data_IF_640277187621
#
_entry.id   IF_640277187621
#
_cell.length_a   1.000
_cell.length_b   1.000
_cell.length_c   1.000
_cell.angle_alpha   90.00
_cell.angle_beta   90.00
_cell.angle_gamma   90.00
#
_symmetry.space_group_name_H-M   'P 1'
#
loop_
_entity.id
_entity.type
_entity.pdbx_description
1 polymer ?
#
# COMPACT_ATOMS: atom_id res chain seq x y z
N UNK A 1 -12.54 -7.30 -28.73
CA UNK A 1 -13.35 -6.13 -27.51
C UNK A 1 -12.01 -5.49 -26.55
N UNK A 2 -11.74 -4.92 -26.43
CA UNK A 2 -10.91 -4.00 -25.58
C UNK A 2 -11.81 -3.46 -23.42
N UNK A 3 -11.23 -4.26 -22.69
CA UNK A 3 -11.85 -3.44 -21.20
C UNK A 3 -10.34 -3.24 -20.79
N UNK A 4 -10.92 -2.36 -19.59
CA UNK A 4 -10.59 -1.90 -18.52
C UNK A 4 -10.62 -1.68 -17.36
N UNK A 5 -10.18 -2.32 -16.46
CA UNK A 5 -10.68 -2.33 -14.92
C UNK A 5 -9.73 -1.29 -14.10
N UNK A 6 -10.93 -0.71 -13.43
CA UNK A 6 -10.44 0.64 -12.56
C UNK A 6 -10.97 0.48 -11.08
N UNK A 7 -10.08 0.60 -10.42
CA UNK A 7 -10.59 0.69 -8.83
C UNK A 7 -10.36 2.33 -8.28
N UNK A 8 -11.09 3.01 -7.73
CA UNK A 8 -11.83 4.18 -6.95
C UNK A 8 -11.67 4.19 -5.53
N UNK A 9 -10.27 4.60 -5.23
CA UNK A 9 -9.98 4.76 -3.65
C UNK A 9 -10.05 6.23 -3.48
N UNK A 10 -11.31 6.00 -2.27
CA UNK A 10 -11.92 7.08 -1.16
C UNK A 10 -11.49 7.49 -0.11
N UNK A 11 -10.84 8.80 0.30
CA UNK A 11 -10.75 9.05 1.29
C UNK A 11 -11.68 9.62 2.54
N UNK A 12 -12.37 9.45 3.56
CA UNK A 12 -13.36 10.18 4.43
C UNK A 12 -12.54 11.30 4.58
N UNK A 13 -11.59 12.22 4.16
CA UNK A 13 -12.08 13.81 3.40
C UNK A 13 -12.72 14.39 1.99
N UNK A 14 -13.38 12.89 1.92
CA UNK A 14 -14.02 13.16 -0.08
C UNK A 14 -13.50 13.66 -1.38
N UNK A 15 -12.04 13.27 -1.08
CA UNK A 15 -10.86 12.73 -1.82
C UNK A 15 -11.13 11.69 -2.58
N UNK A 16 -11.13 11.68 -4.00
CA UNK A 16 -10.93 10.46 -4.46
C UNK A 16 -9.98 10.01 -5.92
N UNK A 17 -9.01 9.06 -5.60
CA UNK A 17 -8.17 8.68 -7.14
C UNK A 17 -8.74 7.63 -8.10
N UNK A 18 -8.75 6.95 -8.95
CA UNK A 18 -8.85 6.50 -9.66
C UNK A 18 -8.10 5.77 -10.28
N UNK A 19 -7.23 4.12 -10.02
CA UNK A 19 -6.38 3.55 -10.95
C UNK A 19 -6.78 2.63 -11.69
N UNK A 20 -6.54 2.78 -12.79
CA UNK A 20 -6.51 1.49 -13.76
C UNK A 20 -5.23 0.15 -13.27
N UNK A 21 -6.13 -0.78 -13.26
CA UNK A 21 -5.27 -2.13 -12.22
C UNK A 21 -4.66 -2.82 -13.24
N UNK A 22 -5.63 -2.89 -14.77
CA UNK A 22 -5.66 -3.61 -15.62
C UNK A 22 -6.21 -3.51 -16.93
N UNK A 23 -5.44 -3.31 -18.72
CA UNK A 23 -6.56 -3.37 -19.82
C UNK A 23 -6.23 -5.02 -20.22
N UNK A 24 -7.14 -5.69 -20.66
CA UNK A 24 -7.46 -6.20 -21.52
C UNK A 24 -7.67 -6.22 -22.65
N UNK A 25 -6.95 -7.00 -23.78
CA UNK A 25 -7.54 -7.00 -25.38
C UNK A 25 -7.95 -8.52 -25.41
N UNK A 26 -9.05 -8.76 -25.97
CA UNK A 26 -9.75 -9.43 -26.20
C UNK A 26 -10.01 -9.77 -27.74
N UNK A 27 -9.45 -10.74 -28.44
CA UNK A 27 -10.15 -11.26 -29.53
C UNK A 27 -11.49 -12.00 -30.09
N UNK A 28 -11.86 -12.56 -30.84
CA UNK A 28 -13.41 -13.31 -31.15
C UNK A 28 -13.19 -14.38 -30.10
N UNK A 29 -14.69 -14.38 -29.50
CA UNK A 29 -15.35 -15.05 -28.74
C UNK A 29 -15.45 -16.53 -29.40
N UNK A 30 -14.78 -17.53 -28.21
CA UNK A 30 -14.84 -18.94 -28.08
C UNK A 30 -15.26 -19.25 -27.06
N UNK A 31 -15.47 -20.51 -26.80
CA UNK A 31 -16.35 -21.35 -25.63
C UNK A 31 -15.06 -21.41 -24.68
N UNK A 32 -13.77 -21.22 -24.67
CA UNK A 32 -12.68 -21.24 -24.18
C UNK A 32 -12.45 -19.68 -23.44
N UNK A 33 -12.64 -19.09 -24.19
CA UNK A 33 -12.58 -17.53 -24.13
C UNK A 33 -13.64 -16.75 -23.34
N UNK A 34 -14.68 -17.41 -23.07
CA UNK A 34 -16.02 -16.94 -22.49
C UNK A 34 -15.62 -16.83 -20.81
N UNK A 35 -16.13 -15.57 -20.71
CA UNK A 35 -15.79 -15.30 -19.12
C UNK A 35 -14.09 -15.21 -18.90
N UNK A 36 -13.69 -14.79 -17.39
CA UNK A 36 -12.69 -14.28 -17.24
C UNK A 36 -11.71 -15.71 -17.59
N UNK A 37 -10.64 -15.51 -17.91
CA UNK A 37 -9.19 -16.83 -17.85
C UNK A 37 -8.47 -16.34 -16.12
N UNK A 38 -8.20 -17.33 -16.43
CA UNK A 38 -7.44 -17.10 -15.18
C UNK A 38 -6.30 -16.69 -14.80
N UNK A 39 -5.83 -16.49 -15.85
CA UNK A 39 -4.43 -15.48 -16.32
C UNK A 39 -5.27 -13.93 -16.25
N UNK A 40 -6.39 -13.54 -16.65
CA UNK A 40 -6.45 -12.36 -16.23
C UNK A 40 -7.34 -12.35 -15.02
N UNK A 41 -8.18 -13.01 -14.10
CA UNK A 41 -8.67 -12.80 -13.05
C UNK A 41 -7.27 -12.80 -11.95
N UNK A 42 -6.06 -13.17 -12.42
CA UNK A 42 -5.08 -13.32 -11.22
C UNK A 42 -4.28 -11.87 -12.14
N UNK A 43 -4.20 -11.30 -12.85
CA UNK A 43 -4.29 -9.83 -13.32
C UNK A 43 -4.92 -8.83 -12.62
N UNK A 44 -6.10 -8.91 -12.55
CA UNK A 44 -6.66 -8.10 -11.83
C UNK A 44 -6.72 -7.88 -10.91
N UNK A 45 -6.63 -9.58 -9.67
CA UNK A 45 -6.38 -9.42 -8.50
C UNK A 45 -5.04 -9.05 -8.12
N UNK A 46 -4.00 -8.82 -8.97
CA UNK A 46 -2.82 -8.84 -8.40
C UNK A 46 -2.76 -7.11 -8.84
N UNK A 47 -2.98 -6.69 -9.36
CA UNK A 47 -2.94 -4.74 -9.38
C UNK A 47 -4.07 -4.15 -8.61
N UNK A 48 -5.45 -5.02 -8.39
CA UNK A 48 -6.17 -4.65 -6.88
C UNK A 48 -5.01 -4.53 -5.88
N UNK A 49 -4.76 -6.07 -5.49
CA UNK A 49 -3.73 -5.99 -4.30
C UNK A 49 -2.54 -5.45 -4.43
N UNK A 50 -1.93 -4.69 -5.32
CA UNK A 50 -0.88 -3.67 -5.25
C UNK A 50 -1.13 -2.23 -4.58
N UNK A 51 -2.61 -2.03 -5.23
CA UNK A 51 -2.74 -0.63 -4.94
C UNK A 51 -3.59 -0.20 -3.66
N UNK A 52 -4.46 -1.32 -3.13
CA UNK A 52 -4.72 -1.14 -1.54
C UNK A 52 -3.61 -1.30 -0.61
N UNK A 53 -2.31 -2.33 -0.64
CA UNK A 53 -1.68 -2.44 -0.35
C UNK A 53 -0.36 -1.23 0.08
N UNK A 54 -0.13 -0.71 -1.16
CA UNK A 54 0.56 0.61 -1.47
C UNK A 54 -0.01 1.64 -0.53
N UNK A 55 -1.19 2.41 -0.55
CA UNK A 55 -1.95 2.84 0.24
C UNK A 55 -2.07 2.80 1.42
N UNK A 56 -2.39 1.20 1.96
CA UNK A 56 -2.21 0.70 3.76
C UNK A 56 -0.58 1.00 3.77
N UNK A 57 0.09 0.71 3.25
CA UNK A 57 1.43 0.86 4.11
C UNK A 57 1.67 2.56 3.65
N UNK A 58 1.48 3.09 2.59
CA UNK A 58 1.61 4.28 3.21
C UNK A 58 1.27 5.42 3.91
N UNK A 59 -0.18 4.80 4.56
CA UNK A 59 -1.49 5.82 5.62
C UNK A 59 -0.22 5.08 6.80
N UNK A 60 -0.19 3.62 6.99
CA UNK A 60 0.65 3.14 8.12
C UNK A 60 1.87 3.68 8.18
N UNK A 61 3.12 4.07 6.96
CA UNK A 61 4.01 4.76 7.50
C UNK A 61 4.04 5.83 7.99
N UNK A 62 3.23 6.76 7.69
CA UNK A 62 2.29 8.11 7.72
C UNK A 62 1.99 8.10 9.29
N UNK A 63 1.56 7.95 9.42
CA UNK A 63 1.17 7.51 11.02
C UNK A 63 2.11 7.48 11.93
N UNK A 64 3.16 6.18 11.55
CA UNK A 64 3.89 6.05 12.39
C UNK A 64 5.00 6.51 12.87
N UNK A 65 5.46 7.40 11.53
CA UNK A 65 6.50 8.68 11.86
C UNK A 65 6.52 9.84 12.52
N UNK A 66 4.80 9.91 13.04
CA UNK A 66 4.72 11.03 14.25
C UNK A 66 4.74 10.31 15.64
N UNK A 67 4.94 10.85 16.37
CA UNK A 67 4.87 10.11 18.22
C UNK A 67 3.37 10.51 18.40
N UNK A 68 3.03 9.12 19.15
CA UNK A 68 1.50 9.15 18.97
C UNK A 68 0.98 10.09 20.72
N UNK A 69 2.20 10.17 21.21
CA UNK A 69 2.13 11.10 22.83
C UNK A 69 2.70 12.65 22.41
N UNK A 70 3.61 13.11 22.14
CA UNK A 70 3.85 14.13 21.38
C UNK A 70 3.47 14.98 19.73
N UNK A 71 3.05 14.18 18.80
CA UNK A 71 3.49 14.99 17.22
C UNK A 71 4.55 14.42 16.98
N UNK A 72 5.57 14.76 17.11
CA UNK A 72 6.50 14.92 16.67
C UNK A 72 7.23 14.13 15.91
N UNK A 73 8.44 14.46 14.96
CA UNK A 73 8.68 13.67 13.74
C UNK A 73 9.46 12.48 14.46
N UNK A 74 9.26 11.33 14.53
CA UNK A 74 10.81 10.49 14.45
C UNK A 74 11.43 10.41 13.58
N UNK A 75 12.33 10.14 13.95
CA UNK A 75 13.94 9.80 13.55
C UNK A 75 14.32 8.63 12.75
N UNK A 76 14.48 8.63 11.02
CA UNK A 76 15.07 7.27 10.25
C UNK A 76 16.26 7.01 10.58
N UNK A 77 16.00 5.36 11.42
CA UNK A 77 17.41 5.07 11.10
C UNK A 77 17.61 4.65 9.89
N UNK A 78 17.19 4.24 8.94
CA UNK A 78 17.57 3.67 8.17
C UNK A 78 16.11 3.30 6.85
N UNK A 79 16.22 3.50 5.32
CA UNK A 79 15.21 2.75 4.77
C UNK A 79 15.41 1.41 4.23
N UNK A 80 14.70 0.53 4.14
CA UNK A 80 14.86 -1.43 3.01
C UNK A 80 13.63 -1.29 2.42
N UNK A 81 13.40 -1.90 1.17
CA UNK A 81 12.77 -2.24 0.84
C UNK A 81 12.69 -4.11 1.69
N UNK A 82 11.10 -3.73 1.91
CA UNK A 82 10.70 -5.82 2.28
C UNK A 82 9.76 -6.41 1.27
N UNK A 83 9.90 -7.65 0.43
CA UNK A 83 9.18 -7.96 -0.01
C UNK A 83 7.63 -9.08 0.76
N UNK A 84 6.66 -8.58 0.28
CA UNK A 84 5.44 -9.13 0.53
C UNK A 84 4.63 -10.32 -0.39
N UNK A 85 4.93 -11.07 -0.04
CA UNK A 85 3.93 -12.25 -0.54
C UNK A 85 2.58 -12.44 -0.52
N UNK A 86 1.83 -12.43 -1.67
CA UNK A 86 0.53 -12.67 -1.95
C UNK A 86 0.18 -13.96 -3.18
N UNK A 87 -0.63 -14.33 -3.00
CA UNK A 87 -1.38 -15.35 -4.05
C UNK A 87 -1.28 -15.02 -5.79
N UNK A 88 -1.18 -13.53 -5.51
CA UNK A 88 -1.30 -13.10 -6.96
C UNK A 88 -0.14 -12.40 -7.46
N UNK A 89 0.68 -12.17 -6.28
CA UNK A 89 2.32 -11.88 -6.56
C UNK A 89 3.18 -11.04 -5.57
N UNK A 90 4.17 -11.30 -5.89
CA UNK A 90 4.97 -9.97 -4.97
C UNK A 90 5.29 -8.66 -5.32
N UNK A 91 5.15 -8.39 -4.12
CA UNK A 91 5.24 -6.52 -3.62
C UNK A 91 6.66 -6.21 -2.99
N UNK A 92 6.78 -5.02 -2.92
CA UNK A 92 8.41 -4.41 -2.90
C UNK A 92 7.41 -3.27 -2.07
N UNK A 93 7.93 -3.17 -0.60
CA UNK A 93 7.14 -2.12 0.41
C UNK A 93 8.46 -1.61 0.92
N UNK A 94 7.91 -0.08 0.67
CA UNK A 94 9.03 0.66 1.86
C UNK A 94 8.93 0.39 3.22
N UNK A 95 9.85 0.08 4.16
CA UNK A 95 9.91 -0.24 5.37
C UNK A 95 11.37 1.13 5.96
N UNK A 96 10.58 2.24 6.18
CA UNK A 96 11.28 3.22 6.96
C UNK A 96 11.61 2.40 8.70
N UNK A 97 12.90 1.98 9.18
CA UNK A 97 13.38 1.52 9.86
C UNK A 97 13.35 3.02 11.09
N UNK A 98 12.44 3.50 12.01
CA UNK A 98 11.91 4.31 12.64
C UNK A 98 12.52 4.30 14.21
N UNK A 99 13.52 5.14 14.60
CA UNK A 99 13.69 4.90 15.84
C UNK A 99 12.65 4.90 17.19
N UNK A 100 12.91 4.06 18.04
CA UNK A 100 12.04 3.89 19.31
C UNK A 100 12.30 5.23 20.02
N UNK A 101 11.07 5.42 20.43
CA UNK A 101 10.77 6.44 21.34
C UNK A 101 11.04 5.55 23.05
N UNK A 102 11.72 6.92 23.55
CA UNK A 102 12.11 6.08 25.05
C UNK A 102 10.74 7.43 25.64
N UNK A 103 9.76 7.35 26.09
CA UNK A 103 9.32 8.32 27.51
C UNK A 103 9.77 8.05 28.21
N UNK A 104 10.44 9.35 29.02
CA UNK A 104 11.61 9.34 29.82
C UNK A 104 10.79 10.22 31.43
N UNK A 105 9.51 10.70 31.08
CA UNK A 105 9.04 10.99 32.13
C UNK A 105 7.47 11.60 31.48
N UNK A 106 6.64 11.33 31.80
CA UNK A 106 4.69 11.89 32.08
C UNK A 106 4.94 13.18 31.82
N UNK A 107 5.18 14.11 32.80
CA UNK A 107 5.79 15.80 32.70
C UNK A 107 6.61 16.65 32.16
N UNK A 108 7.43 15.91 31.09
CA UNK A 108 8.35 16.91 30.05
C UNK A 108 8.53 15.80 29.15
N UNK A 109 7.66 16.13 28.18
CA UNK A 109 7.31 15.71 26.67
C UNK A 109 8.39 15.66 25.65
N UNK A 110 9.32 15.09 26.32
CA UNK A 110 11.19 15.52 25.77
C UNK A 110 11.07 13.79 24.96
N UNK A 111 10.30 13.52 23.81
CA UNK A 111 11.02 11.98 22.82
C UNK A 111 12.65 12.39 22.43
N UNK A 112 13.32 11.90 22.56
CA UNK A 112 14.18 11.35 22.62
C UNK A 112 15.20 10.39 22.04
N UNK A 113 15.72 10.24 21.06
CA UNK A 113 16.35 9.39 20.08
C UNK A 113 16.99 7.94 21.36
N UNK A 114 16.52 6.82 20.94
CA UNK A 114 17.00 5.59 21.59
C UNK A 114 18.06 5.50 21.12
N UNK A 115 19.47 5.40 21.26
CA UNK A 115 20.65 5.30 21.17
C UNK A 115 21.19 4.07 20.82
#
# INVERSE_FOLDING_TARGET
MRMKVQITLESGEGESETLEVVRLERGSLRPDTLGLSLAEARAILAGLEQALVERQTAEFVAQAQRCSRCGRPRACKGHHAIVFRTPFGKLKLDSPQLYRIRSTNPTLHLCRKSG
#
